data_IF_313376397788
#
_entry.id   IF_313376397788
#
_cell.length_a   1.000
_cell.length_b   1.000
_cell.length_c   1.000
_cell.angle_alpha   90.00
_cell.angle_beta   90.00
_cell.angle_gamma   90.00
#
_symmetry.space_group_name_H-M   'P 1'
#
loop_
_entity.id
_entity.type
_entity.pdbx_description
1 polymer ?
#
# COMPACT_ATOMS: atom_id res chain seq x y z
N UNK A 1 25.50 -17.38 19.66
CA UNK A 1 26.20 -16.51 18.77
C UNK A 1 25.56 -16.31 17.06
N UNK A 2 25.31 -15.49 16.63
CA UNK A 2 24.41 -15.88 15.48
C UNK A 2 25.54 -15.17 14.25
N UNK A 3 25.41 -16.01 13.09
CA UNK A 3 26.02 -15.62 11.79
C UNK A 3 25.56 -14.44 10.80
N UNK A 4 26.22 -13.76 10.17
CA UNK A 4 25.95 -12.94 9.25
C UNK A 4 25.52 -13.89 7.75
N UNK A 5 24.34 -13.22 7.73
CA UNK A 5 23.81 -14.40 6.42
C UNK A 5 24.21 -14.46 5.03
N UNK A 6 25.50 -13.06 4.86
CA UNK A 6 26.10 -12.60 3.32
C UNK A 6 27.54 -13.46 3.93
N UNK A 7 28.36 -12.83 4.51
CA UNK A 7 29.42 -13.17 4.96
C UNK A 7 30.14 -14.61 5.50
N UNK A 8 28.95 -14.89 6.47
CA UNK A 8 28.97 -16.35 7.75
C UNK A 8 29.95 -15.59 8.48
N UNK A 9 30.14 -15.04 8.72
CA UNK A 9 31.08 -14.86 9.68
C UNK A 9 30.02 -14.18 11.17
N UNK A 10 30.87 -14.24 12.40
CA UNK A 10 30.55 -13.61 13.29
C UNK A 10 29.49 -12.37 13.35
N UNK A 11 28.16 -12.10 13.85
CA UNK A 11 27.82 -10.96 14.17
C UNK A 11 28.77 -10.34 15.57
N UNK A 12 29.03 -9.38 15.74
CA UNK A 12 29.32 -8.61 17.26
C UNK A 12 27.78 -7.87 17.28
N UNK A 13 27.61 -8.18 18.51
CA UNK A 13 26.56 -7.30 18.95
C UNK A 13 26.93 -5.44 18.85
N UNK A 14 25.68 -4.49 18.18
CA UNK A 14 25.97 -2.88 17.73
C UNK A 14 26.16 -3.27 16.42
N UNK A 15 26.50 -3.73 15.40
CA UNK A 15 26.79 -3.76 14.14
C UNK A 15 25.99 -4.55 13.09
N UNK A 16 24.87 -4.80 13.78
CA UNK A 16 24.14 -6.09 13.05
C UNK A 16 22.47 -5.67 13.04
N UNK A 17 22.40 -5.60 11.91
CA UNK A 17 20.65 -5.77 11.71
C UNK A 17 19.77 -6.95 11.63
N UNK A 18 18.50 -7.26 12.06
CA UNK A 18 17.86 -8.72 11.27
C UNK A 18 16.46 -7.85 10.68
N UNK A 19 16.79 -8.70 9.99
CA UNK A 19 15.74 -8.87 9.11
C UNK A 19 14.17 -8.79 8.95
N UNK A 20 12.99 -8.17 9.01
CA UNK A 20 11.86 -7.94 9.83
C UNK A 20 11.08 -9.41 9.07
N UNK A 21 11.48 -9.55 8.26
CA UNK A 21 10.19 -11.05 7.35
C UNK A 21 11.22 -12.35 8.06
N UNK A 22 12.49 -12.51 7.64
CA UNK A 22 13.10 -13.75 7.40
C UNK A 22 14.06 -14.06 8.66
N UNK A 23 13.50 -12.90 9.30
CA UNK A 23 14.88 -13.01 10.98
C UNK A 23 16.19 -13.15 10.99
N UNK A 24 16.77 -13.74 9.49
CA UNK A 24 18.08 -13.52 9.56
C UNK A 24 18.71 -11.99 9.68
N UNK A 25 19.78 -12.50 9.98
CA UNK A 25 20.78 -11.57 10.96
C UNK A 25 22.12 -10.79 9.65
N UNK A 26 22.43 -9.92 9.47
CA UNK A 26 23.21 -9.04 8.80
C UNK A 26 24.31 -8.04 9.55
N UNK A 27 25.78 -8.06 9.46
CA UNK A 27 25.97 -6.62 9.49
C UNK A 27 25.73 -5.90 9.10
N UNK A 28 25.71 -4.68 9.41
CA UNK A 28 24.86 -3.22 8.90
C UNK A 28 25.59 -3.13 7.56
N UNK A 29 27.22 -3.09 7.63
CA UNK A 29 27.96 -2.62 6.60
C UNK A 29 27.61 -3.81 5.15
N UNK A 30 27.33 -5.37 5.68
CA UNK A 30 27.01 -6.21 4.75
C UNK A 30 25.69 -6.38 4.14
N UNK A 31 25.17 -5.49 5.06
CA UNK A 31 23.77 -4.66 4.09
C UNK A 31 23.62 -3.50 3.47
N UNK A 32 24.72 -2.99 3.75
CA UNK A 32 25.10 -1.65 2.56
C UNK A 32 24.64 -0.50 3.14
N UNK A 33 24.14 -0.46 4.55
CA UNK A 33 23.71 0.41 5.46
C UNK A 33 24.69 1.45 5.89
N UNK A 34 24.15 2.82 5.38
CA UNK A 34 24.84 3.79 6.07
C UNK A 34 25.11 3.79 7.77
N UNK A 35 25.41 4.84 8.62
CA UNK A 35 25.30 4.86 9.69
C UNK A 35 23.95 5.47 10.06
N UNK A 36 23.48 6.47 9.46
CA UNK A 36 22.20 7.41 9.74
C UNK A 36 20.42 6.35 9.63
N UNK A 37 20.90 5.73 8.17
CA UNK A 37 19.98 4.22 8.34
C UNK A 37 20.08 3.31 9.31
N UNK A 38 21.22 3.49 10.13
CA UNK A 38 20.86 2.16 11.21
C UNK A 38 20.81 3.05 12.66
N UNK A 39 21.01 3.87 12.61
CA UNK A 39 20.40 5.32 13.43
C UNK A 39 18.97 5.07 13.37
N UNK A 40 18.45 5.54 12.35
CA UNK A 40 17.00 5.37 12.12
C UNK A 40 16.23 3.88 12.59
N UNK A 41 16.83 2.91 12.22
CA UNK A 41 16.29 1.65 12.19
C UNK A 41 16.20 1.60 13.72
N UNK A 42 17.42 1.64 14.63
CA UNK A 42 17.53 1.43 15.98
C UNK A 42 16.85 2.44 16.96
N UNK A 43 15.88 3.60 16.38
CA UNK A 43 15.48 4.47 17.03
C UNK A 43 13.76 4.48 17.23
N UNK A 44 14.09 3.82 18.99
CA UNK A 44 12.55 3.86 19.50
C UNK A 44 11.14 4.36 19.49
N UNK A 45 11.61 5.72 19.00
CA UNK A 45 10.64 6.52 18.41
C UNK A 45 9.92 6.41 16.98
N UNK A 46 11.02 5.49 16.41
CA UNK A 46 10.71 5.30 14.89
C UNK A 46 9.86 4.04 14.72
N UNK A 47 8.95 3.82 14.02
CA UNK A 47 9.00 2.38 13.74
C UNK A 47 9.08 1.88 12.19
N UNK A 48 10.33 2.17 12.08
CA UNK A 48 11.09 1.18 11.21
C UNK A 48 11.83 0.22 11.16
N UNK A 49 11.65 -0.64 9.90
CA UNK A 49 11.88 -2.12 9.98
C UNK A 49 12.92 -2.38 9.12
N UNK A 50 13.59 -3.13 8.87
CA UNK A 50 14.71 -3.71 8.00
C UNK A 50 14.57 -4.64 7.24
N UNK A 51 13.91 -4.42 5.83
CA UNK A 51 13.91 -5.94 5.00
C UNK A 51 15.39 -6.07 4.33
N UNK A 52 15.55 -7.09 4.47
CA UNK A 52 16.99 -7.18 3.17
C UNK A 52 16.25 -7.27 1.81
N UNK A 53 17.14 -7.42 0.79
CA UNK A 53 16.98 -7.09 -0.67
C UNK A 53 16.00 -8.35 -0.78
N UNK A 54 16.49 -9.34 -0.93
CA UNK A 54 15.17 -10.71 -0.95
C UNK A 54 13.33 -10.28 -0.46
N UNK A 55 13.78 -9.47 0.97
CA UNK A 55 12.67 -9.42 1.52
C UNK A 55 11.96 -7.94 1.26
N UNK A 56 12.27 -7.26 0.77
CA UNK A 56 11.98 -5.54 0.50
C UNK A 56 11.15 -5.95 -0.77
N UNK A 57 11.37 -6.52 -1.84
CA UNK A 57 9.95 -7.02 -2.75
C UNK A 57 9.10 -7.26 -1.51
N UNK A 58 9.16 -8.34 -1.47
CA UNK A 58 7.99 -8.71 -0.28
C UNK A 58 7.33 -7.59 0.16
N UNK A 59 7.87 -6.97 0.98
CA UNK A 59 6.77 -5.51 1.91
C UNK A 59 6.59 -4.79 0.85
N UNK A 60 7.13 -4.28 -0.26
CA UNK A 60 6.30 -3.66 -1.27
C UNK A 60 5.26 -4.37 -1.85
N UNK A 61 5.06 -5.54 -1.68
CA UNK A 61 3.68 -6.29 -2.59
C UNK A 61 2.72 -6.22 -1.44
N UNK A 62 3.48 -6.20 -0.04
CA UNK A 62 2.38 -6.39 1.38
C UNK A 62 1.80 -5.10 1.05
N UNK A 63 2.85 -4.11 1.42
CA UNK A 63 2.11 -2.46 1.16
C UNK A 63 0.98 -2.10 0.24
N UNK A 64 1.42 -2.45 -1.17
CA UNK A 64 0.78 -2.53 -1.95
C UNK A 64 -0.93 -3.31 -2.15
N UNK A 65 -1.01 -4.21 -1.62
CA UNK A 65 -1.71 -5.40 -1.52
C UNK A 65 -2.87 -4.47 -0.28
N UNK A 66 -2.36 -3.84 1.03
CA UNK A 66 -2.90 -3.30 1.75
C UNK A 66 -3.62 -1.36 1.02
N UNK A 67 -2.80 -0.87 0.08
CA UNK A 67 -3.52 0.19 -0.41
C UNK A 67 -4.50 -0.25 -0.99
N UNK A 68 -4.27 -1.61 -2.07
CA UNK A 68 -5.29 -1.71 -2.75
C UNK A 68 -6.85 -1.69 -1.53
N UNK A 69 -6.63 -2.92 -0.92
CA UNK A 69 -7.72 -3.29 0.20
C UNK A 69 -8.66 -1.71 0.64
N UNK A 70 -7.80 -1.02 0.75
CA UNK A 70 -8.41 0.48 1.22
C UNK A 70 -9.05 1.21 0.28
N UNK A 71 -8.05 1.21 -1.07
CA UNK A 71 -9.02 1.41 -2.27
C UNK A 71 -10.25 0.99 -1.93
N UNK A 72 -10.87 -0.58 -2.51
CA UNK A 72 -11.64 -0.78 -2.55
C UNK A 72 -13.07 -1.02 -1.85
N UNK A 73 -12.19 -1.23 -0.21
CA UNK A 73 -13.19 -0.55 0.41
C UNK A 73 -14.05 1.20 0.52
N UNK A 74 -13.10 2.44 0.20
CA UNK A 74 -13.46 3.47 -0.02
C UNK A 74 -14.56 4.05 -1.28
N UNK A 75 -13.85 2.74 -3.07
CA UNK A 75 -14.74 2.41 -3.70
C UNK A 75 -15.85 1.47 -3.21
N UNK A 76 -16.51 0.97 -2.24
CA UNK A 76 -17.10 0.46 -2.01
C UNK A 76 -18.32 1.14 -1.47
N UNK A 77 -17.75 2.15 -0.73
CA UNK A 77 -18.28 3.09 0.37
C UNK A 77 -19.25 4.19 -1.00
N UNK A 78 -18.41 4.54 -1.77
CA UNK A 78 -18.76 5.85 -2.52
C UNK A 78 -20.05 5.71 -3.41
N UNK A 79 -20.09 4.39 -4.06
CA UNK A 79 -21.25 3.31 -4.83
C UNK A 79 -22.62 3.50 -3.87
N UNK A 80 -21.85 2.81 -2.63
CA UNK A 80 -23.11 3.19 -1.35
C UNK A 80 -23.66 4.54 -1.24
N UNK A 81 -22.81 5.19 -0.94
CA UNK A 81 -23.36 6.65 -1.11
C UNK A 81 -24.25 7.51 -2.42
N UNK A 82 -23.24 7.16 -3.89
CA UNK A 82 -24.12 7.32 -4.96
C UNK A 82 -25.26 6.65 -4.84
N UNK A 83 -25.42 5.37 -4.58
CA UNK A 83 -27.26 4.70 -4.34
C UNK A 83 -27.78 5.35 -3.81
N UNK A 84 -27.89 6.29 -2.40
CA UNK A 84 -28.28 6.79 -2.15
C UNK A 84 -28.84 8.48 -2.48
N UNK A 85 -28.76 8.88 -3.25
CA UNK A 85 -28.97 10.07 -4.22
C UNK A 85 -29.71 9.75 -5.42
N UNK A 86 -29.95 8.53 -5.78
CA UNK A 86 -30.52 8.13 -6.83
C UNK A 86 -32.35 8.33 -6.57
N UNK A 87 -33.23 8.44 -5.57
CA UNK A 87 -34.32 8.19 -5.71
C UNK A 87 -34.70 9.93 -5.08
N UNK A 88 -33.87 11.18 -5.71
CA UNK A 88 -35.02 12.58 -5.32
C UNK A 88 -34.70 13.54 -6.79
N UNK A 89 -33.94 12.24 -7.91
CA UNK A 89 -34.15 13.46 -8.82
C UNK A 89 -35.40 12.61 -10.04
N UNK A 90 -36.52 12.83 -10.10
CA UNK A 90 -37.76 12.48 -11.20
C UNK A 90 -37.26 13.27 -12.34
N UNK A 91 -36.42 11.98 -13.18
CA UNK A 91 -36.18 12.17 -14.52
C UNK A 91 -37.31 11.44 -15.13
N UNK A 92 -38.16 12.09 -15.29
CA UNK A 92 -39.35 11.98 -16.18
C UNK A 92 -38.66 11.64 -17.70
N UNK A 93 -38.82 10.49 -17.78
CA UNK A 93 -38.39 9.50 -19.20
C UNK A 93 -39.36 9.86 -20.23
N UNK A 94 -39.33 10.89 -20.84
CA UNK A 94 -40.05 11.13 -21.77
C UNK A 94 -40.27 10.15 -23.02
N UNK A 95 -41.17 9.75 -22.89
CA UNK A 95 -41.23 8.24 -24.21
C UNK A 95 -40.85 8.84 -25.71
N UNK A 96 -40.55 7.67 -26.35
CA UNK A 96 -39.73 7.94 -27.81
C UNK A 96 -40.94 9.12 -28.65
N UNK A 97 -42.02 8.35 -28.45
CA UNK A 97 -43.05 9.42 -28.90
C UNK A 97 -43.17 10.86 -28.69
N UNK A 98 -42.56 11.39 -27.53
CA UNK A 98 -42.93 12.92 -26.93
C UNK A 98 -41.77 13.62 -27.48
N UNK A 99 -40.27 12.72 -27.56
CA UNK A 99 -39.97 13.35 -28.39
C UNK A 99 -39.88 13.53 -29.97
N UNK A 100 -40.61 12.90 -30.58
CA UNK A 100 -40.56 12.70 -31.96
C UNK A 100 -41.54 14.27 -32.21
N UNK A 101 -42.08 14.43 -31.31
CA UNK A 101 -43.42 15.45 -31.51
C UNK A 101 -42.80 16.70 -30.71
N UNK A 102 -41.93 17.10 -30.73
CA UNK A 102 -41.24 17.96 -30.16
C UNK A 102 -40.49 18.26 -30.99
N UNK A 103 -40.17 17.69 -32.00
CA UNK A 103 -38.84 17.81 -33.55
C UNK A 103 -39.87 18.19 -34.57
N UNK A 104 -40.92 17.75 -34.81
CA UNK A 104 -41.76 18.25 -35.60
C UNK A 104 -42.99 19.92 -35.49
N UNK A 105 -43.23 20.02 -34.25
CA UNK A 105 -43.45 21.35 -33.97
C UNK A 105 -42.24 22.15 -34.06
N UNK A 106 -41.06 22.09 -34.35
CA UNK A 106 -39.53 22.83 -34.12
C UNK A 106 -39.34 22.56 -35.49
N UNK A 107 -40.08 22.15 -37.01
CA UNK A 107 -39.69 22.46 -38.43
C UNK A 107 -40.65 23.62 -38.87
#
# INVERSE_FOLDING_TARGET
>A
MSTCSLCNKKARSGDCVTCYICRKYRHTECAGLSRLEVECIRSSSRKIHYYCEKCDIVSIIHTMKTEIEVLQDELAELKKSGSNVADRDSEKKLSDEEIIAEIEDNA
#
